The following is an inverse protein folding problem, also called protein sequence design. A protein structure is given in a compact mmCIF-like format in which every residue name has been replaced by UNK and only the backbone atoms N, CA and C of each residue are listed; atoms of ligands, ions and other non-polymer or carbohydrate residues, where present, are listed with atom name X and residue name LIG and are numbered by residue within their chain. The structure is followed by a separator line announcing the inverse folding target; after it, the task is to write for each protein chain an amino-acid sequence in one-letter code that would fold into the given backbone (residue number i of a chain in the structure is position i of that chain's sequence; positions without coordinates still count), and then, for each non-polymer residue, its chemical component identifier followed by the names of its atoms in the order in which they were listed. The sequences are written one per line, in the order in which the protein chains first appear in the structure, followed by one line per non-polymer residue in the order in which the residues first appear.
data_IF_244197025332
#
_entry.id   IF_244197025332
#
_cell.length_a   1.000
_cell.length_b   1.000
_cell.length_c   1.000
_cell.angle_alpha   90.00
_cell.angle_beta   90.00
_cell.angle_gamma   90.00
#
_symmetry.space_group_name_H-M   'P 1'
#
loop_
_entity.id
_entity.type
_entity.pdbx_description
1 polymer ?
#
# COMPACT_ATOMS: atom_id res chain seq x y z
N UNK A 1 22.62 0.71 -32.67
CA UNK A 1 21.82 0.04 -31.70
C UNK A 1 20.90 1.10 -31.11
N UNK A 2 19.55 0.84 -31.39
CA UNK A 2 19.22 2.62 -30.54
C UNK A 2 18.49 1.88 -29.34
N UNK A 3 18.95 2.50 -28.15
CA UNK A 3 18.60 1.98 -26.87
C UNK A 3 17.31 2.62 -27.03
N UNK A 4 16.17 1.50 -27.00
CA UNK A 4 14.80 1.65 -26.26
C UNK A 4 14.92 2.22 -24.84
N UNK A 5 14.75 3.65 -24.76
CA UNK A 5 14.08 4.51 -23.75
C UNK A 5 12.83 3.59 -23.18
N UNK A 6 12.77 2.75 -22.20
CA UNK A 6 11.05 2.20 -21.76
C UNK A 6 10.44 3.71 -21.71
N UNK A 7 9.59 3.36 -21.94
CA UNK A 7 8.17 4.50 -22.14
C UNK A 7 7.86 4.86 -20.91
N UNK A 8 7.46 5.86 -20.36
CA UNK A 8 7.18 5.82 -18.92
C UNK A 8 6.03 5.13 -18.73
N UNK A 9 5.96 4.51 -17.37
CA UNK A 9 4.51 3.94 -17.66
C UNK A 9 3.26 5.09 -17.02
N UNK A 10 2.36 5.09 -17.72
CA UNK A 10 0.93 5.93 -17.45
C UNK A 10 0.78 5.38 -15.70
N UNK A 11 0.96 4.55 -15.28
CA UNK A 11 0.40 4.36 -14.07
C UNK A 11 0.63 5.58 -12.85
N UNK A 12 -0.64 5.88 -12.47
CA UNK A 12 -0.28 6.91 -11.71
C UNK A 12 -0.56 6.28 -10.12
N UNK A 13 -0.15 6.49 -8.85
CA UNK A 13 -0.02 6.31 -7.49
C UNK A 13 0.54 7.24 -6.78
N UNK A 14 -0.63 7.16 -5.62
CA UNK A 14 -0.48 8.33 -4.57
C UNK A 14 0.08 7.73 -3.49
N UNK A 15 1.11 8.30 -2.54
CA UNK A 15 1.48 8.04 -1.37
C UNK A 15 1.00 8.43 -0.49
N UNK A 16 0.64 8.11 0.59
CA UNK A 16 0.62 8.92 1.69
C UNK A 16 1.14 8.44 3.12
N UNK A 17 1.78 8.95 3.84
CA UNK A 17 2.81 8.38 4.75
C UNK A 17 1.80 9.74 6.08
N UNK A 18 1.17 8.75 7.15
CA UNK A 18 0.66 8.55 7.84
C UNK A 18 1.03 8.20 9.34
N UNK A 19 0.83 8.64 10.56
CA UNK A 19 0.94 8.13 11.80
C UNK A 19 0.25 7.16 12.03
N UNK A 20 0.33 5.92 12.36
CA UNK A 20 -0.45 5.02 12.78
C UNK A 20 -2.17 5.59 13.76
N UNK A 21 -3.27 4.76 13.31
CA UNK A 21 -4.11 4.91 13.84
C UNK A 21 -4.09 4.31 15.73
N UNK A 22 -5.45 4.76 16.67
CA UNK A 22 -5.14 4.26 17.85
C UNK A 22 -5.23 2.65 17.60
N UNK A 23 -5.99 2.52 16.71
CA UNK A 23 -6.36 1.10 16.61
C UNK A 23 -5.35 0.22 15.90
N UNK A 24 -4.23 0.55 14.98
CA UNK A 24 -3.40 0.15 15.04
C UNK A 24 -2.10 0.10 15.94
N UNK A 25 -1.97 1.18 16.99
CA UNK A 25 -0.94 1.11 17.97
C UNK A 25 -1.57 -0.27 19.30
N UNK A 26 -2.95 0.19 19.19
CA UNK A 26 -3.08 -0.77 20.23
C UNK A 26 -3.16 -2.12 20.20
N UNK A 27 -3.34 -2.71 18.93
CA UNK A 27 -3.11 -4.26 18.47
C UNK A 27 -1.99 -4.18 17.40
N UNK A 28 -1.06 -3.70 17.55
CA UNK A 28 0.07 -3.77 16.51
C UNK A 28 0.22 -5.50 17.14
N UNK A 29 0.20 -5.73 18.34
CA UNK A 29 0.97 -7.08 18.39
C UNK A 29 0.46 -8.42 17.82
N UNK A 30 -0.80 -7.85 17.72
CA UNK A 30 -2.23 -9.02 17.20
C UNK A 30 -2.09 -8.62 15.57
N UNK A 31 -1.29 -7.79 14.71
CA UNK A 31 -1.09 -8.02 13.61
C UNK A 31 0.50 -8.32 13.08
N UNK A 32 1.03 -7.47 14.34
CA UNK A 32 3.03 -7.89 13.76
C UNK A 32 3.52 -8.82 14.99
N UNK A 33 3.02 -10.24 15.41
CA UNK A 33 3.59 -10.05 16.88
C UNK A 33 5.35 -10.15 17.02
N UNK A 34 6.15 -10.55 15.64
CA UNK A 34 7.37 -10.19 15.89
C UNK A 34 7.98 -8.78 16.40
N UNK A 35 7.22 -7.72 16.46
CA UNK A 35 7.45 -6.56 16.53
C UNK A 35 7.61 -6.05 18.07
N UNK A 36 9.27 -5.71 18.31
CA UNK A 36 8.76 -5.03 19.48
C UNK A 36 9.18 -3.79 19.63
N UNK A 37 9.69 -2.91 18.26
CA UNK A 37 9.31 -1.67 18.54
C UNK A 37 7.81 -1.14 17.55
N UNK A 38 7.47 -0.17 18.42
CA UNK A 38 6.20 0.85 18.38
C UNK A 38 5.92 1.13 16.83
N UNK A 39 5.25 0.58 15.66
CA UNK A 39 5.48 1.20 14.33
C UNK A 39 5.24 2.63 14.53
N UNK A 40 6.06 3.48 13.72
CA UNK A 40 5.98 5.19 13.48
C UNK A 40 4.97 5.62 12.88
N UNK A 41 5.09 4.75 11.02
CA UNK A 41 4.26 5.47 10.63
C UNK A 41 3.74 4.02 9.65
N UNK A 42 2.39 4.15 8.64
CA UNK A 42 1.78 3.26 7.93
C UNK A 42 2.06 4.21 6.46
N UNK A 43 2.09 3.66 5.60
CA UNK A 43 2.83 4.15 4.18
C UNK A 43 1.38 3.78 3.38
N UNK A 44 0.29 4.19 3.05
CA UNK A 44 -0.52 3.79 2.37
C UNK A 44 -0.57 4.12 0.92
N UNK A 45 -0.30 3.20 -0.08
CA UNK A 45 0.08 3.38 -1.58
C UNK A 45 -1.37 2.80 -1.76
N UNK A 46 -2.03 4.04 -2.64
CA UNK A 46 -3.09 3.79 -3.64
C UNK A 46 -2.82 4.31 -5.02
N UNK A 47 -3.61 3.23 -5.70
CA UNK A 47 -2.94 2.92 -7.32
C UNK A 47 -3.91 2.91 -7.96
N UNK A 48 -4.43 3.72 -9.17
CA UNK A 48 -5.18 3.98 -9.74
C UNK A 48 -4.95 2.73 -11.02
N UNK A 49 -6.60 2.26 -10.99
CA UNK A 49 -7.55 1.53 -11.85
C UNK A 49 -7.61 1.66 -13.35
N UNK A 50 -7.07 0.75 -14.31
CA UNK A 50 -7.24 0.98 -15.49
C UNK A 50 -8.91 0.51 -15.52
N UNK A 51 -9.65 0.17 -14.76
CA UNK A 51 -10.90 0.12 -14.89
C UNK A 51 -11.55 0.13 -13.21
N UNK A 52 -13.06 0.15 -13.26
CA UNK A 52 -13.71 0.07 -12.08
C UNK A 52 -13.70 -1.34 -11.10
N UNK A 53 -13.19 -1.04 -10.12
CA UNK A 53 -13.13 -2.20 -9.12
C UNK A 53 -14.45 -2.46 -8.35
N UNK A 54 -15.63 -1.88 -9.11
CA UNK A 54 -16.85 -2.28 -8.29
C UNK A 54 -17.54 -3.64 -8.36
N UNK A 55 -17.33 -4.02 -10.21
CA UNK A 55 -17.76 -5.45 -10.07
C UNK A 55 -16.91 -6.86 -9.99
N UNK A 56 -17.76 -7.55 -9.40
CA UNK A 56 -17.11 -9.07 -9.52
C UNK A 56 -16.83 -9.87 -10.58
N UNK A 57 -15.94 -9.70 -11.20
CA UNK A 57 -16.20 -10.55 -12.83
C UNK A 57 -14.26 -10.69 -12.94
N UNK A 58 -13.85 -11.30 -13.57
CA UNK A 58 -13.17 -11.72 -14.05
C UNK A 58 -11.96 -10.89 -14.66
N UNK A 59 -12.48 -9.79 -15.29
CA UNK A 59 -11.68 -8.61 -15.63
C UNK A 59 -11.11 -8.10 -14.07
N UNK A 60 -11.73 -7.38 -13.33
CA UNK A 60 -11.74 -6.96 -11.97
C UNK A 60 -10.59 -7.61 -11.55
N UNK A 61 -10.95 -9.12 -11.03
CA UNK A 61 -9.63 -9.99 -10.54
C UNK A 61 -8.35 -9.86 -11.24
N UNK A 62 -8.66 -10.07 -12.67
CA UNK A 62 -7.12 -9.50 -13.55
C UNK A 62 -6.28 -8.58 -13.21
N UNK A 63 -6.97 -7.30 -12.87
CA UNK A 63 -6.74 -5.99 -12.95
C UNK A 63 -6.39 -5.95 -11.36
N UNK A 64 -6.87 -6.45 -10.27
CA UNK A 64 -6.64 -6.36 -8.80
C UNK A 64 -5.04 -7.16 -8.16
N UNK A 65 -4.89 -8.52 -9.38
CA UNK A 65 -3.71 -9.52 -9.27
C UNK A 65 -2.78 -8.68 -10.29
N UNK A 66 -2.82 -7.57 -10.89
CA UNK A 66 -1.77 -6.77 -11.61
C UNK A 66 -1.46 -5.42 -10.22
N UNK A 67 -2.66 -5.04 -9.81
CA UNK A 67 -2.37 -4.10 -9.22
C UNK A 67 -1.51 -4.22 -8.00
N UNK A 68 -2.20 -5.67 -7.02
CA UNK A 68 -1.14 -6.26 -6.38
C UNK A 68 0.39 -6.40 -6.80
N UNK A 69 0.82 -6.82 -7.99
CA UNK A 69 1.89 -7.65 -8.19
C UNK A 69 2.98 -6.27 -8.32
N UNK A 70 2.09 -4.81 -8.97
CA UNK A 70 2.61 -3.96 -8.91
C UNK A 70 3.09 -3.15 -7.53
N UNK A 71 1.96 -3.20 -6.34
CA UNK A 71 2.34 -2.77 -5.00
C UNK A 71 3.60 -3.74 -4.61
N UNK A 72 3.61 -5.27 -4.46
CA UNK A 72 4.54 -5.86 -4.36
C UNK A 72 5.98 -5.44 -5.07
N UNK A 73 6.41 -5.21 -6.31
CA UNK A 73 7.67 -4.87 -7.06
C UNK A 73 8.25 -3.55 -6.20
N UNK A 74 6.78 -2.42 -5.75
CA UNK A 74 7.34 -1.22 -5.05
C UNK A 74 7.72 -1.38 -3.94
N UNK A 75 6.82 -2.07 -2.86
CA UNK A 75 6.59 -2.23 -1.29
C UNK A 75 8.04 -3.15 -1.04
N UNK A 76 8.40 -4.00 -2.27
CA UNK A 76 9.56 -4.88 -1.80
C UNK A 76 11.02 -3.63 -1.27
N UNK A 77 11.45 -3.24 -2.80
CA UNK A 77 12.02 -1.75 -2.84
C UNK A 77 11.83 -1.30 -2.04
N UNK A 78 10.90 -0.75 -1.35
CA UNK A 78 10.87 0.30 -0.35
C UNK A 78 11.10 0.02 0.99
N UNK A 79 11.13 -1.59 1.57
CA UNK A 79 10.91 -2.05 3.09
C UNK A 79 12.43 -2.42 2.61
N UNK A 80 13.09 -2.85 1.98
CA UNK A 80 14.02 -3.18 1.81
C UNK A 80 15.13 -2.59 1.91
N UNK A 81 14.76 -1.21 1.59
CA UNK A 81 15.89 0.23 1.51
C UNK A 81 15.49 0.68 3.05
N UNK A 82 14.79 0.60 3.45
CA UNK A 82 14.19 0.85 4.64
C UNK A 82 15.52 0.06 6.12
N UNK A 83 14.87 -1.38 5.80
CA UNK A 83 15.67 -2.81 6.50
C UNK A 83 17.38 -2.32 6.97
N UNK A 84 17.88 -1.91 5.24
CA UNK A 84 19.49 -1.87 5.05
C UNK A 84 19.87 -0.58 6.06
N UNK A 85 19.22 0.18 6.30
CA UNK A 85 19.05 1.64 7.39
C UNK A 85 19.07 1.23 8.93
N UNK A 86 18.66 -0.35 9.36
CA UNK A 86 17.94 -0.70 10.62
C UNK A 86 16.60 -0.46 10.64
N UNK A 87 15.59 -0.12 10.36
CA UNK A 87 14.06 -0.10 10.29
C UNK A 87 13.71 -1.00 10.42
N UNK A 88 12.29 -1.49 11.00
CA UNK A 88 11.70 -2.47 10.81
C UNK A 88 10.50 -2.21 9.45
N UNK A 89 10.31 -2.98 9.08
CA UNK A 89 9.36 -2.72 7.98
C UNK A 89 8.77 -3.61 7.18
N UNK A 90 7.62 -3.46 6.93
CA UNK A 90 6.89 -5.12 6.80
C UNK A 90 5.32 -4.19 5.33
N UNK A 91 5.01 -5.15 4.45
CA UNK A 91 4.18 -5.06 3.82
C UNK A 91 3.10 -6.26 3.86
N UNK A 92 1.63 -5.37 4.33
CA UNK A 92 0.75 -6.21 4.55
C UNK A 92 0.15 -6.60 3.06
N UNK A 93 -0.41 -8.27 2.99
CA UNK A 93 -0.54 -8.39 1.69
C UNK A 93 -2.29 -7.98 1.65
N UNK A 94 -2.59 -7.16 0.21
CA UNK A 94 -3.50 -6.71 0.53
C UNK A 94 -4.41 -7.45 -0.01
N UNK A 95 -5.03 -9.27 -0.75
CA UNK A 95 -5.49 -9.90 -0.32
C UNK A 95 -5.94 -10.54 0.98
N UNK A 96 -4.84 -10.65 1.64
CA UNK A 96 -5.33 -11.15 2.97
C UNK A 96 -5.41 -10.50 4.05
N UNK A 97 -4.41 -9.54 4.23
CA UNK A 97 -4.34 -8.52 5.31
C UNK A 97 -3.19 -8.92 6.22
N UNK A 98 -2.61 -10.59 5.72
CA UNK A 98 -1.68 -10.71 6.81
C UNK A 98 -0.19 -9.98 6.57
N UNK A 99 0.90 -9.50 7.40
CA UNK A 99 2.34 -9.15 7.04
C UNK A 99 2.91 -10.56 6.04
N UNK A 100 3.93 -9.87 4.89
CA UNK A 100 4.31 -10.51 4.23
C UNK A 100 5.43 -11.16 4.65
N UNK A 101 6.41 -10.58 5.68
CA UNK A 101 7.72 -11.08 6.13
C UNK A 101 7.72 -11.83 7.54
N UNK A 102 7.47 -10.80 8.67
CA UNK A 102 6.70 -11.47 10.04
C UNK A 102 5.87 -12.39 9.82
N UNK A 103 5.97 -13.04 11.10
CA UNK A 103 4.83 -13.79 11.64
C UNK A 103 3.69 -13.30 11.61
N UNK A 104 2.57 -14.28 10.97
CA UNK A 104 1.02 -14.07 10.86
C UNK A 104 0.37 -13.55 12.11
N UNK A 105 -0.30 -12.73 12.46
CA UNK A 105 -1.25 -12.32 13.42
C UNK A 105 -2.28 -12.72 13.47
N UNK A 106 -2.86 -12.75 14.93
CA UNK A 106 -4.34 -13.65 15.06
C UNK A 106 -5.22 -12.02 14.14
N UNK A 107 -5.00 -10.82 14.22
CA UNK A 107 -5.45 -10.09 13.55
C UNK A 107 -5.22 -9.81 12.00
N UNK A 108 -5.77 -9.06 10.69
CA UNK A 108 -5.71 -9.32 9.78
C UNK A 108 -5.75 -7.44 9.62
N UNK A 109 -4.94 -6.97 8.82
CA UNK A 109 -5.10 -5.61 8.30
C UNK A 109 -6.04 -5.05 7.17
N UNK A 110 -7.09 -4.56 7.30
CA UNK A 110 -8.02 -4.24 5.62
C UNK A 110 -8.03 -2.89 5.89
N UNK A 111 -7.01 -2.57 4.34
CA UNK A 111 -6.57 -1.68 3.97
C UNK A 111 -7.31 -0.41 3.36
N UNK A 112 -8.63 -0.84 3.27
CA UNK A 112 -10.12 0.11 2.90
C UNK A 112 -9.85 0.67 4.13
N UNK A 113 -10.40 -0.12 5.38
CA UNK A 113 -10.56 0.90 6.68
C UNK A 113 -9.63 1.44 7.06
N UNK A 114 -8.46 0.83 6.95
CA UNK A 114 -7.09 1.87 7.75
C UNK A 114 -7.06 3.34 6.56
N UNK A 115 -7.14 2.72 4.60
CA UNK A 115 -7.53 3.93 4.46
C UNK A 115 -8.94 5.35 4.79
N UNK A 116 -9.67 4.35 5.11
CA UNK A 116 -11.12 5.31 5.26
C UNK A 116 -10.37 6.35 7.19
N UNK A 117 -9.96 5.11 8.07
CA UNK A 117 -9.62 5.62 9.34
C UNK A 117 -8.36 6.94 8.93
N UNK A 118 -7.72 7.08 8.52
CA UNK A 118 -6.19 7.90 8.28
C UNK A 118 -6.71 8.74 7.11
N UNK A 119 -7.27 8.29 6.15
CA UNK A 119 -7.51 9.89 5.35
C UNK A 119 -9.11 10.40 5.16
N UNK A 120 -9.97 9.72 5.52
CA UNK A 120 -11.11 10.16 5.89
C UNK A 120 -11.95 9.91 4.12
N UNK A 121 -11.28 8.41 3.49
CA UNK A 121 -12.20 8.60 2.53
C UNK A 121 -13.15 7.34 2.19
N UNK A 122 -14.55 7.47 1.59
CA UNK A 122 -15.73 6.77 1.75
C UNK A 122 -15.35 5.59 1.30
N UNK A 123 -15.71 4.85 1.70
CA UNK A 123 -15.83 3.00 1.93
C UNK A 123 -17.32 2.82 2.34
N UNK A 124 -18.09 2.03 0.53
CA UNK A 124 -19.01 2.03 0.04
C UNK A 124 -19.08 0.44 0.53
N UNK A 125 -20.17 -0.08 1.16
CA UNK A 125 -20.38 -1.73 1.36
C UNK A 125 -21.05 -1.82 -0.13
N UNK A 126 -20.88 -2.93 -1.01
CA UNK A 126 -21.46 -2.92 -2.30
C UNK A 126 -21.06 -5.09 -1.97
N UNK A 127 -22.19 -5.93 -2.30
CA UNK A 127 -22.44 -6.80 -2.17
C UNK A 127 -21.28 -8.09 -1.42
N UNK A 128 -21.09 -7.67 -0.13
CA UNK A 128 -20.28 -8.14 0.79
C UNK A 128 -18.91 -7.73 0.58
N UNK A 129 -18.76 -6.84 -0.42
CA UNK A 129 -17.13 -6.23 -0.54
C UNK A 129 -17.30 -4.83 0.03
N UNK A 130 -16.01 -4.44 0.57
CA UNK A 130 -15.71 -2.85 0.98
C UNK A 130 -15.12 -2.44 -0.29
N UNK A 131 -16.03 -1.61 -0.94
CA UNK A 131 -14.98 -0.30 -1.69
C UNK A 131 -14.74 0.92 -1.64
N UNK A 132 -13.36 1.11 -1.26
CA UNK A 132 -12.93 2.39 -1.44
C UNK A 132 -13.45 3.79 -2.61
N UNK A 133 -13.56 4.94 -2.39
CA UNK A 133 -13.64 5.85 -3.06
C UNK A 133 -13.04 6.94 -2.99
N UNK A 134 -11.81 7.47 -4.34
CA UNK A 134 -10.82 7.87 -3.89
C UNK A 134 -11.33 9.36 -4.42
N UNK A 135 -11.01 11.05 -4.11
CA UNK A 135 -11.22 11.54 -4.41
C UNK A 135 -10.90 12.36 -6.14
N UNK A 136 -10.35 11.30 -6.60
CA UNK A 136 -10.05 11.83 -7.94
C UNK A 136 -10.29 10.86 -8.60
N UNK A 137 -9.80 9.83 -8.36
CA UNK A 137 -10.26 8.29 -8.85
C UNK A 137 -11.73 7.52 -8.89
N UNK A 138 -12.42 8.23 -8.29
CA UNK A 138 -13.36 7.45 -7.47
C UNK A 138 -13.19 5.83 -7.32
N UNK A 139 -14.24 4.83 -7.98
CA UNK A 139 -14.01 3.27 -7.29
C UNK A 139 -12.92 3.02 -7.95
N UNK A 140 -11.84 3.26 -8.94
CA UNK A 140 -10.70 2.95 -9.53
C UNK A 140 -9.64 3.21 -8.99
N UNK A 141 -9.38 2.59 -7.60
CA UNK A 141 -8.70 2.74 -6.27
C UNK A 141 -8.18 1.44 -5.90
N UNK A 142 -7.03 0.98 -5.95
CA UNK A 142 -6.35 -0.27 -5.02
C UNK A 142 -5.33 0.41 -3.72
N UNK A 143 -6.34 0.53 -3.14
CA UNK A 143 -5.79 0.83 -1.91
C UNK A 143 -4.60 -0.61 -1.07
N UNK A 144 -3.51 -0.35 -0.36
CA UNK A 144 -1.98 -1.29 -0.20
C UNK A 144 -1.61 -0.46 0.93
N UNK A 145 -0.95 -1.40 1.92
CA UNK A 145 -0.26 -0.67 3.39
C UNK A 145 0.60 -1.39 3.67
N UNK A 146 1.94 -0.55 3.89
CA UNK A 146 3.34 -0.55 4.71
C UNK A 146 2.81 -0.07 6.19
N UNK A 147 4.05 -1.03 7.14
CA UNK A 147 3.98 -0.56 8.29
C UNK A 147 5.63 -0.15 8.44
N UNK A 148 5.94 0.29 8.96
CA UNK A 148 7.72 0.98 9.58
C UNK A 148 7.85 1.98 10.70
N UNK A 149 9.53 1.59 11.10
CA UNK A 149 9.68 2.20 12.11
C UNK A 149 10.59 3.76 11.88
N UNK A 150 10.57 3.74 10.80
CA UNK A 150 11.20 4.85 9.50
C UNK A 150 10.97 6.01 9.90
N UNK A 151 11.92 6.86 9.75
CA UNK A 151 11.16 8.42 9.84
C UNK A 151 10.53 9.16 8.71
N UNK A 152 9.93 10.12 8.51
CA UNK A 152 8.93 10.08 7.18
C UNK A 152 10.05 11.00 6.13
N UNK A 153 10.83 11.38 6.14
CA UNK A 153 12.09 12.11 5.28
C UNK A 153 12.52 11.05 4.61
N UNK A 154 12.77 9.67 5.73
CA UNK A 154 13.36 8.47 4.73
C UNK A 154 12.36 8.02 4.06
N UNK A 155 11.68 7.19 4.41
CA UNK A 155 10.06 7.02 3.56
C UNK A 155 10.19 7.85 2.66
N UNK A 156 10.10 9.12 2.79
CA UNK A 156 9.74 9.89 1.49
C UNK A 156 10.81 9.84 0.43
N UNK A 157 11.94 9.77 0.60
CA UNK A 157 13.33 9.90 -0.06
C UNK A 157 12.96 8.59 -1.00
N UNK A 158 12.75 7.86 -0.13
CA UNK A 158 13.62 5.88 -0.64
C UNK A 158 12.13 5.76 -1.68
N UNK A 159 10.41 6.66 -1.48
CA UNK A 159 9.21 6.26 -2.22
C UNK A 159 9.43 7.33 -3.61
N UNK A 160 10.17 8.36 -3.51
CA UNK A 160 10.52 8.71 -4.73
C UNK A 160 11.31 8.53 -5.58
N UNK A 161 12.65 8.21 -5.07
CA UNK A 161 13.34 7.55 -5.59
C UNK A 161 13.12 6.24 -6.36
N UNK A 162 12.31 5.35 -5.63
CA UNK A 162 11.13 3.98 -6.16
C UNK A 162 10.40 4.33 -7.13
N UNK A 163 10.11 5.29 -7.37
CA UNK A 163 9.02 5.56 -8.29
C UNK A 163 9.53 6.31 -9.92
N UNK A 164 10.87 6.82 -9.27
CA UNK A 164 11.30 7.42 -10.74
C UNK A 164 12.22 5.97 -11.50
N UNK A 165 12.64 5.12 -10.48
CA UNK A 165 13.39 4.14 -11.13
C UNK A 165 12.25 3.00 -11.74
N UNK A 166 10.83 2.85 -11.13
CA UNK A 166 9.93 1.86 -12.14
C UNK A 166 9.10 2.81 -12.57
N UNK A 167 9.15 4.25 -13.34
CA UNK A 167 8.90 4.84 -13.79
C UNK A 167 7.36 5.45 -13.51
N UNK A 168 6.81 5.60 -12.38
CA UNK A 168 5.22 5.70 -11.88
C UNK A 168 5.49 6.85 -11.75
N UNK A 169 4.37 7.46 -11.76
CA UNK A 169 3.86 8.83 -11.67
C UNK A 169 3.38 9.32 -10.09
N UNK A 170 4.55 9.18 -9.52
CA UNK A 170 3.85 9.79 -8.00
C UNK A 170 2.81 10.54 -7.34
N UNK A 171 2.10 10.90 -6.69
CA UNK A 171 1.40 11.73 -6.13
C UNK A 171 1.58 11.61 -4.58
N UNK A 172 2.28 12.50 -3.61
CA UNK A 172 2.38 13.08 -2.66
C UNK A 172 1.41 13.46 -1.57
#
# INVERSE_FOLDING_TARGET
MTINNPTPSKEEIQVCITAPSQFVLEYQQFLLPDWEISITHLVLILQESHISLKEFNHRVVTEKDRLRANFLRFGWELIFTLQDQGYQSDLFDPRTGYPLLGQKGKFTLDDNATVKALLNYPVIEYNNCSLLEHPTWGDRVYPSTVATTAPEDLIQDSANKISIALGLRLKI
#
